data_IF_334843468519
#
_entry.id   IF_334843468519
#
_cell.length_a   1.000
_cell.length_b   1.000
_cell.length_c   1.000
_cell.angle_alpha   90.00
_cell.angle_beta   90.00
_cell.angle_gamma   90.00
#
_symmetry.space_group_name_H-M   'P 1'
#
loop_
_entity.id
_entity.type
_entity.pdbx_description
1 polymer ?
#
# COMPACT_ATOMS: atom_id res chain seq x y z
N UNK A 1 9.56 -21.09 6.85
CA UNK A 1 9.93 -20.02 8.24
C UNK A 1 8.36 -19.52 8.99
N UNK A 2 8.36 -20.24 10.23
CA UNK A 2 7.11 -19.46 11.02
C UNK A 2 7.54 -18.01 11.43
N UNK A 3 5.95 -17.30 10.82
CA UNK A 3 5.69 -15.76 11.12
C UNK A 3 5.31 -15.33 12.03
N UNK A 4 5.11 -16.34 13.22
CA UNK A 4 4.30 -16.23 14.59
C UNK A 4 2.99 -15.16 14.55
N UNK A 5 2.73 -15.47 13.24
CA UNK A 5 1.37 -14.31 12.99
C UNK A 5 -0.29 -14.89 13.59
N UNK A 6 0.11 -16.53 13.52
CA UNK A 6 -1.12 -17.32 14.01
C UNK A 6 -2.10 -16.70 15.29
N UNK A 7 -3.32 -16.49 15.04
CA UNK A 7 -4.09 -15.76 15.68
C UNK A 7 -3.66 -14.19 16.31
N UNK A 8 -2.72 -13.80 15.33
CA UNK A 8 -2.75 -12.22 15.49
C UNK A 8 -4.00 -11.13 14.33
N UNK A 9 -4.20 -10.34 14.89
CA UNK A 9 -5.43 -9.44 14.52
C UNK A 9 -4.71 -8.35 13.52
N UNK A 10 -4.85 -8.72 11.96
CA UNK A 10 -4.03 -7.55 11.04
C UNK A 10 -5.65 -7.10 10.33
N UNK A 11 -5.57 -5.44 10.15
CA UNK A 11 -6.07 -4.49 9.20
C UNK A 11 -6.15 -4.07 8.10
N UNK A 12 -6.15 -4.54 7.17
CA UNK A 12 -5.68 -4.29 5.64
C UNK A 12 -6.77 -2.95 5.01
N UNK A 13 -6.31 -2.11 4.40
CA UNK A 13 -6.76 -1.19 3.60
C UNK A 13 -6.98 -1.29 2.40
N UNK A 14 -7.63 -1.29 1.24
CA UNK A 14 -7.84 -1.48 -0.01
C UNK A 14 -7.82 -2.92 -0.13
N UNK A 15 -8.56 -3.82 0.67
CA UNK A 15 -8.18 -4.96 0.33
C UNK A 15 -8.58 -5.85 -0.12
N UNK A 16 -9.77 -5.40 -1.38
CA UNK A 16 -10.47 -6.06 -2.23
C UNK A 16 -10.04 -7.05 -3.67
N UNK A 17 -8.60 -6.48 -4.17
CA UNK A 17 -8.24 -6.28 -5.33
C UNK A 17 -6.83 -6.25 -5.02
N UNK A 18 -6.00 -6.92 -6.33
CA UNK A 18 -4.56 -6.07 -6.56
C UNK A 18 -3.60 -6.75 -5.40
N UNK A 19 -2.56 -5.73 -4.86
CA UNK A 19 -1.88 -6.06 -3.65
C UNK A 19 -2.66 -6.40 -2.67
N UNK A 20 -3.48 -5.32 -2.09
CA UNK A 20 -4.38 -5.64 -1.00
C UNK A 20 -5.15 -6.77 -0.39
N UNK A 21 -5.66 -7.67 -1.92
CA UNK A 21 -6.24 -9.39 -1.63
C UNK A 21 -4.95 -10.16 -1.24
N UNK A 22 -3.88 -9.95 -2.31
CA UNK A 22 -2.29 -10.12 -2.11
C UNK A 22 -2.54 -10.38 -0.39
N UNK A 23 -2.20 -9.82 0.11
CA UNK A 23 -1.84 -9.18 1.66
C UNK A 23 -2.76 -10.06 2.58
N UNK A 24 -4.33 -9.88 2.06
CA UNK A 24 -5.48 -10.39 2.72
C UNK A 24 -5.25 -12.08 3.37
N UNK A 25 -4.40 -12.53 1.96
CA UNK A 25 -4.70 -14.08 1.29
C UNK A 25 -3.31 -14.32 2.03
N UNK A 26 -2.51 -13.95 2.32
CA UNK A 26 -1.19 -14.03 2.47
C UNK A 26 -1.17 -14.25 4.09
N UNK A 27 -1.91 -13.55 4.89
CA UNK A 27 -1.77 -12.83 6.35
C UNK A 27 -3.12 -13.84 6.63
N UNK A 28 -3.83 -14.37 5.83
CA UNK A 28 -4.95 -15.90 6.55
C UNK A 28 -4.18 -17.25 6.18
N UNK A 29 -3.55 -17.07 5.27
CA UNK A 29 -2.12 -18.35 5.30
C UNK A 29 -1.75 -18.64 6.53
N UNK A 30 -0.93 -17.23 7.23
CA UNK A 30 0.08 -17.46 8.22
C UNK A 30 -1.24 -17.56 9.54
N UNK A 31 -2.07 -17.88 9.42
CA UNK A 31 -2.72 -18.10 10.80
C UNK A 31 -3.82 -16.44 11.26
N UNK A 32 -3.71 -15.17 10.64
CA UNK A 32 -3.59 -14.39 11.53
C UNK A 32 -5.40 -14.16 11.09
N UNK A 33 -6.19 -13.37 12.03
CA UNK A 33 -7.40 -12.54 11.65
C UNK A 33 -7.43 -11.39 10.86
N UNK A 34 -7.98 -11.36 9.76
CA UNK A 34 -8.03 -10.00 9.27
C UNK A 34 -9.30 -9.31 9.03
N UNK A 35 -9.29 -8.28 9.29
CA UNK A 35 -10.19 -6.87 8.72
C UNK A 35 -9.97 -6.36 7.64
N UNK A 36 -10.31 -6.44 6.88
CA UNK A 36 -10.38 -5.65 5.35
C UNK A 36 -11.41 -5.05 5.05
N UNK A 37 -10.58 -3.82 5.07
CA UNK A 37 -11.55 -2.68 4.31
C UNK A 37 -11.40 -2.48 2.92
N UNK A 38 -12.97 -1.81 2.12
CA UNK A 38 -12.91 -1.39 1.15
C UNK A 38 -14.11 -0.91 0.39
N UNK A 39 -14.47 -0.58 -0.67
CA UNK A 39 -15.84 -0.11 -1.40
C UNK A 39 -16.29 -1.01 -1.59
N UNK A 40 -16.30 -1.81 -2.47
CA UNK A 40 -16.53 -3.20 -2.69
C UNK A 40 -16.13 -4.84 -1.91
N UNK A 41 -16.58 -5.36 -1.26
CA UNK A 41 -16.00 -6.58 -0.49
C UNK A 41 -16.36 -7.62 -1.12
N UNK A 42 -17.36 -8.30 -2.24
CA UNK A 42 -17.56 -9.07 -2.77
C UNK A 42 -16.55 -10.43 -2.63
N UNK A 43 -15.32 -9.87 -2.90
CA UNK A 43 -14.00 -10.48 -3.20
C UNK A 43 -13.23 -10.95 -1.54
N UNK A 44 -13.95 -10.96 -0.93
CA UNK A 44 -13.45 -11.22 0.42
C UNK A 44 -14.57 -11.86 1.28
N UNK A 45 -15.88 -12.00 0.93
CA UNK A 45 -16.89 -12.45 1.13
C UNK A 45 -16.59 -13.68 1.23
N UNK A 46 -17.15 -14.51 2.75
CA UNK A 46 -16.74 -16.12 2.48
C UNK A 46 -15.38 -16.53 2.71
N UNK A 47 -14.16 -15.67 3.17
CA UNK A 47 -13.07 -15.65 3.38
C UNK A 47 -12.48 -16.38 4.41
N UNK A 48 -12.32 -17.56 5.00
CA UNK A 48 -12.22 -17.94 6.55
C UNK A 48 -10.88 -17.09 7.14
N UNK A 49 -11.37 -16.59 8.25
CA UNK A 49 -10.11 -15.58 8.91
C UNK A 49 -10.29 -14.17 8.44
N UNK A 50 -11.70 -13.99 7.50
CA UNK A 50 -11.67 -12.36 6.90
C UNK A 50 -13.03 -11.86 7.85
N UNK A 51 -12.83 -10.41 7.88
CA UNK A 51 -14.21 -9.83 8.26
C UNK A 51 -14.13 -9.19 7.24
N UNK A 52 -14.98 -8.63 6.43
CA UNK A 52 -14.86 -7.38 4.72
C UNK A 52 -15.60 -6.62 6.20
N UNK A 53 -15.47 -5.78 5.71
CA UNK A 53 -15.67 -4.30 5.97
C UNK A 53 -16.07 -3.32 4.56
N UNK A 54 -17.65 -3.12 4.19
CA UNK A 54 -17.84 -2.19 2.78
C UNK A 54 -17.51 -0.29 3.27
N UNK A 55 -16.14 -0.24 3.38
CA UNK A 55 -16.24 1.67 4.10
C UNK A 55 -15.17 2.10 2.85
N UNK A 56 -15.53 3.36 2.85
CA UNK A 56 -14.69 4.29 1.87
C UNK A 56 -13.49 4.98 2.82
N UNK A 57 -12.49 4.30 2.37
CA UNK A 57 -10.64 4.87 3.04
C UNK A 57 -10.62 6.19 2.70
N UNK A 58 -11.05 6.92 1.20
CA UNK A 58 -11.01 8.26 1.33
C UNK A 58 -11.80 8.87 2.25
N UNK A 59 -12.54 8.76 2.66
CA UNK A 59 -13.40 9.79 3.77
C UNK A 59 -12.34 10.21 5.00
N UNK A 60 -12.54 11.28 5.68
CA UNK A 60 -12.22 11.46 6.70
C UNK A 60 -12.19 10.24 7.82
N UNK A 61 -13.15 9.62 8.24
CA UNK A 61 -13.57 8.63 9.39
C UNK A 61 -13.41 7.04 8.65
N UNK A 62 -13.33 6.48 7.68
CA UNK A 62 -13.30 6.07 7.01
C UNK A 62 -12.03 4.85 7.56
N UNK A 63 -10.89 5.27 7.59
CA UNK A 63 -9.82 4.55 8.02
C UNK A 63 -10.50 4.35 9.31
N UNK A 64 -10.18 5.17 10.50
CA UNK A 64 -10.62 4.93 11.18
C UNK A 64 -11.74 3.79 12.18
N UNK A 65 -12.84 3.76 11.06
CA UNK A 65 -13.88 2.72 11.41
C UNK A 65 -13.81 1.91 11.35
N UNK A 66 -12.50 1.29 10.27
CA UNK A 66 -11.80 0.25 9.89
C UNK A 66 -11.25 -0.56 11.43
N UNK A 67 -10.77 0.20 11.78
CA UNK A 67 -9.39 0.58 12.81
C UNK A 67 -10.60 -0.28 13.66
N UNK A 68 -11.59 0.29 14.11
CA UNK A 68 -12.54 0.35 15.27
C UNK A 68 -13.05 -0.79 14.94
N UNK A 69 -13.70 -1.19 13.74
CA UNK A 69 -13.68 -3.20 13.77
C UNK A 69 -13.02 -4.19 14.19
N UNK A 70 -11.81 -3.85 14.11
CA UNK A 70 -10.91 -4.70 14.69
C UNK A 70 -11.00 -5.11 16.05
N UNK A 71 -10.64 -3.53 17.13
CA UNK A 71 -11.27 -3.28 18.32
C UNK A 71 -12.08 -4.15 18.52
N UNK A 72 -13.37 -3.62 17.87
CA UNK A 72 -14.77 -4.25 18.61
C UNK A 72 -15.05 -5.35 18.54
N UNK A 73 -14.21 -6.30 17.43
CA UNK A 73 -14.37 -7.54 17.53
C UNK A 73 -13.21 -8.04 18.10
N UNK A 74 -12.69 -7.86 18.19
CA UNK A 74 -10.77 -8.66 18.57
C UNK A 74 -10.26 -8.07 19.87
N UNK A 75 -10.70 -6.78 20.03
CA UNK A 75 -9.98 -6.30 21.37
C UNK A 75 -8.60 -5.84 21.14
N UNK A 76 -8.55 -5.88 20.05
CA UNK A 76 -6.34 -5.67 19.94
C UNK A 76 -6.38 -5.48 18.11
N UNK A 77 -5.04 -4.84 17.88
CA UNK A 77 -4.52 -4.68 16.61
C UNK A 77 -3.20 -5.05 16.97
N UNK A 78 -2.99 -5.64 15.78
CA UNK A 78 -1.22 -6.29 16.29
C UNK A 78 -0.82 -6.02 14.71
N UNK A 79 -1.52 -5.62 13.71
CA UNK A 79 -0.92 -5.45 12.35
C UNK A 79 -2.04 -4.21 11.78
N UNK A 80 -1.57 -3.35 11.31
CA UNK A 80 -2.23 -2.26 10.24
C UNK A 80 -1.26 -2.30 9.15
N UNK A 81 -1.69 -2.72 7.85
CA UNK A 81 -1.02 -2.41 6.36
C UNK A 81 -2.30 -1.88 6.02
N UNK A 82 -1.75 -0.40 5.54
CA UNK A 82 -1.86 0.79 4.94
C UNK A 82 -1.60 0.62 3.53
N UNK A 83 -2.65 0.01 2.85
CA UNK A 83 -2.61 -0.58 0.78
C UNK A 83 -3.25 0.47 0.34
N UNK A 84 -4.15 1.38 1.14
CA UNK A 84 -5.42 2.04 -0.03
C UNK A 84 -4.40 3.59 -0.10
N UNK A 85 -4.65 3.68 -2.00
CA UNK A 85 -3.80 4.40 -2.57
C UNK A 85 -4.48 4.38 -3.83
N UNK A 86 -4.26 5.49 -5.19
CA UNK A 86 -4.69 5.79 -5.93
C UNK A 86 -3.83 6.44 -6.51
N UNK A 87 -3.77 6.07 -8.29
CA UNK A 87 -2.98 7.42 -9.42
C UNK A 87 -4.05 7.24 -10.43
N UNK A 88 -3.65 8.63 -10.68
CA UNK A 88 -4.44 9.13 -11.78
C UNK A 88 -3.28 9.97 -12.52
N UNK A 89 -3.46 9.69 -14.15
CA UNK A 89 -2.24 9.80 -14.49
C UNK A 89 -2.36 11.62 -15.42
N UNK A 90 -1.29 12.70 -15.01
CA UNK A 90 -1.26 13.81 -15.73
C UNK A 90 -0.78 13.69 -16.91
N UNK A 91 -1.14 13.90 -17.83
CA UNK A 91 -1.17 13.63 -19.29
C UNK A 91 -1.13 15.43 -19.92
N UNK A 92 -1.20 16.33 -18.96
CA UNK A 92 -0.46 17.81 -19.17
C UNK A 92 0.17 18.01 -18.19
N UNK A 93 1.05 17.01 -17.51
CA UNK A 93 1.84 16.84 -17.22
C UNK A 93 1.99 18.46 -15.45
N UNK A 94 2.46 18.98 -14.74
CA UNK A 94 2.78 19.64 -13.43
C UNK A 94 1.64 20.80 -13.60
N UNK A 95 2.05 21.63 -15.34
CA UNK A 95 1.48 23.16 -15.17
C UNK A 95 -0.19 22.51 -15.39
N UNK A 96 -0.78 21.55 -15.83
CA UNK A 96 -2.07 21.27 -16.08
C UNK A 96 -2.45 20.16 -15.09
N UNK A 97 -1.87 20.45 -13.92
CA UNK A 97 -2.39 19.75 -12.57
C UNK A 97 -2.53 20.81 -11.85
N UNK A 98 -4.12 20.52 -11.28
CA UNK A 98 -4.80 21.85 -10.49
C UNK A 98 -4.28 21.31 -8.58
N UNK A 99 -4.63 22.08 -7.78
CA UNK A 99 -4.86 22.24 -6.51
C UNK A 99 -5.65 20.75 -5.91
N UNK A 100 -6.89 21.15 -6.71
CA UNK A 100 -7.90 19.68 -6.33
C UNK A 100 -7.80 18.76 -6.69
N UNK A 101 -6.44 18.30 -7.70
CA UNK A 101 -5.98 17.21 -8.04
C UNK A 101 -4.50 16.85 -6.88
N UNK A 102 -3.82 17.76 -6.50
CA UNK A 102 -2.86 17.24 -5.38
C UNK A 102 -3.71 17.09 -3.96
N UNK A 103 -4.35 17.74 -3.53
CA UNK A 103 -5.29 16.90 -2.49
C UNK A 103 -6.30 15.96 -2.34
N UNK A 104 -6.69 15.38 -3.65
CA UNK A 104 -7.11 14.35 -3.96
C UNK A 104 -5.99 13.54 -3.95
N UNK A 105 -4.57 13.20 -4.37
CA UNK A 105 -3.75 12.58 -4.30
C UNK A 105 -3.24 12.30 -2.37
N UNK A 106 -2.94 13.72 -2.33
CA UNK A 106 -2.63 13.24 -0.95
C UNK A 106 -4.02 12.67 0.31
N UNK A 107 -5.18 12.98 0.10
CA UNK A 107 -6.28 12.75 0.31
C UNK A 107 -6.14 11.08 0.52
N UNK A 108 -5.68 10.48 -0.80
CA UNK A 108 -5.58 8.92 -1.05
C UNK A 108 -4.45 8.69 -0.52
N UNK A 109 -3.61 8.78 -1.16
CA UNK A 109 -2.07 8.28 -0.47
C UNK A 109 -1.67 8.86 0.14
N UNK A 110 -2.08 9.79 1.49
CA UNK A 110 -1.01 9.89 2.55
C UNK A 110 -2.72 9.97 3.71
N UNK A 111 -3.42 11.13 3.96
CA UNK A 111 -4.43 11.08 4.90
C UNK A 111 -5.01 9.63 4.86
N UNK A 112 -5.26 9.33 4.56
CA UNK A 112 -6.09 7.62 4.39
C UNK A 112 -4.96 6.86 5.45
N UNK A 113 -3.72 6.93 5.23
CA UNK A 113 -3.07 5.92 5.71
C UNK A 113 -2.76 6.78 7.37
N UNK A 114 -2.56 8.11 7.31
CA UNK A 114 -2.04 9.01 8.36
C UNK A 114 -3.59 8.65 9.58
N UNK A 115 -4.22 8.53 8.88
CA UNK A 115 -5.51 8.53 10.27
C UNK A 115 -6.19 7.24 10.41
N UNK A 116 -5.98 5.81 9.60
CA UNK A 116 -5.48 4.33 10.20
C UNK A 116 -4.47 4.11 10.88
N UNK A 117 -3.50 4.99 10.67
CA UNK A 117 -1.95 4.71 11.92
C UNK A 117 -2.91 5.59 12.79
N UNK A 118 -2.99 6.51 13.58
CA UNK A 118 -3.49 7.56 14.64
C UNK A 118 -4.54 6.34 15.05
N UNK A 119 -5.37 5.84 14.72
CA UNK A 119 -6.60 4.95 15.17
C UNK A 119 -5.62 3.60 15.62
N UNK A 120 -4.87 2.97 15.38
CA UNK A 120 -3.98 1.74 15.22
C UNK A 120 -3.18 2.18 16.44
N UNK A 121 -2.00 3.15 16.35
CA UNK A 121 -1.39 3.47 17.34
C UNK A 121 -1.67 3.47 18.81
N UNK A 122 -3.18 4.17 18.54
CA UNK A 122 -3.95 4.41 20.57
C UNK A 122 -4.07 3.35 20.86
N UNK A 123 -4.24 2.51 19.69
CA UNK A 123 -4.93 0.73 20.66
C UNK A 123 -3.70 -0.33 20.45
N UNK A 124 -2.20 0.06 19.75
CA UNK A 124 -1.33 -0.85 19.76
C UNK A 124 -0.44 0.08 20.95
N UNK A 125 -0.57 1.45 21.55
CA UNK A 125 0.14 1.52 22.95
C UNK A 125 -0.56 0.72 24.52
N UNK A 126 -1.82 0.41 23.48
CA UNK A 126 -2.71 0.16 25.42
C UNK A 126 -2.62 -1.45 25.36
N UNK A 127 -2.17 -1.86 24.20
CA UNK A 127 -1.63 -3.23 24.75
C UNK A 127 0.02 -3.72 24.48
N UNK A 128 0.79 -2.50 24.28
CA UNK A 128 2.23 -2.71 24.38
C UNK A 128 2.72 -3.06 23.08
N UNK A 129 2.62 -2.95 21.93
CA UNK A 129 3.07 -2.70 20.58
C UNK A 129 1.99 -3.26 19.49
N UNK A 130 2.95 -2.97 18.16
CA UNK A 130 2.08 -3.53 17.09
C UNK A 130 3.60 -3.31 15.62
N UNK A 131 2.83 -3.80 15.02
CA UNK A 131 3.40 -3.68 13.47
C UNK A 131 3.18 -2.35 12.75
N UNK A 132 2.75 -1.44 11.93
CA UNK A 132 2.53 -1.12 10.80
C UNK A 132 3.46 -1.20 9.80
N UNK A 133 2.49 -1.79 8.21
CA UNK A 133 3.33 -2.02 6.70
C UNK A 133 2.97 -0.94 6.23
N UNK A 134 3.63 0.23 5.79
CA UNK A 134 2.82 0.83 4.74
C UNK A 134 3.18 0.07 3.35
N UNK A 135 2.21 0.48 2.11
CA UNK A 135 2.68 0.53 0.86
C UNK A 135 2.51 1.82 0.39
N UNK A 136 4.20 1.90 0.51
CA UNK A 136 4.83 3.37 -0.59
C UNK A 136 4.52 3.06 -2.04
N UNK A 137 5.67 3.38 -2.59
CA UNK A 137 5.84 3.33 -3.84
C UNK A 137 7.05 4.01 -4.09
N UNK A 138 7.97 3.41 -5.48
CA UNK A 138 9.25 4.05 -5.95
C UNK A 138 9.16 5.43 -6.07
N UNK A 139 7.57 6.09 -6.47
CA UNK A 139 7.20 7.22 -6.71
C UNK A 139 7.79 8.49 -5.54
N UNK A 140 7.69 7.96 -4.36
CA UNK A 140 8.37 8.37 -3.27
C UNK A 140 9.60 8.94 -3.60
N UNK A 141 10.45 8.68 -4.43
CA UNK A 141 12.02 9.07 -4.22
C UNK A 141 12.53 9.06 -5.72
N UNK A 142 11.63 8.50 -6.64
CA UNK A 142 12.03 8.10 -8.44
C UNK A 142 10.78 8.80 -9.31
N UNK A 143 11.02 9.72 -9.98
CA UNK A 143 10.26 10.37 -10.76
C UNK A 143 10.24 10.15 -11.79
N UNK A 144 9.68 9.30 -12.67
CA UNK A 144 10.20 8.70 -13.96
C UNK A 144 9.87 9.67 -15.21
N UNK A 145 8.62 10.78 -14.81
CA UNK A 145 8.03 11.80 -15.67
C UNK A 145 6.77 12.90 -14.40
N UNK A 146 6.67 14.15 -15.54
CA UNK A 146 5.68 14.79 -15.02
C UNK A 146 4.70 14.29 -14.63
N UNK A 147 4.00 12.91 -15.37
CA UNK A 147 2.38 12.26 -15.08
C UNK A 147 1.94 12.04 -14.23
N UNK A 148 3.12 11.72 -12.84
CA UNK A 148 2.15 11.29 -11.47
C UNK A 148 2.87 12.21 -10.48
N UNK A 149 2.95 13.76 -10.94
CA UNK A 149 3.85 14.44 -9.97
C UNK A 149 3.21 14.59 -8.57
N UNK A 150 1.90 14.88 -7.91
CA UNK A 150 1.08 14.97 -7.19
C UNK A 150 1.07 13.42 -6.22
N UNK A 151 0.98 12.24 -7.14
CA UNK A 151 1.12 10.83 -6.71
C UNK A 151 2.54 10.69 -5.97
N UNK A 152 3.47 11.15 -6.60
CA UNK A 152 4.94 11.14 -6.04
C UNK A 152 5.33 11.84 -4.81
N UNK A 153 4.61 13.16 -4.99
CA UNK A 153 4.74 14.26 -3.97
C UNK A 153 3.88 13.30 -2.06
N UNK A 154 2.65 12.86 -2.56
CA UNK A 154 1.95 11.95 -1.83
C UNK A 154 2.58 10.70 -0.73
N UNK A 155 3.18 10.28 -2.19
CA UNK A 155 4.19 8.93 -1.47
C UNK A 155 5.27 9.01 -0.31
N UNK A 156 5.73 10.53 -1.64
CA UNK A 156 7.63 10.91 -0.60
C UNK A 156 6.96 11.27 0.79
N UNK A 157 5.61 11.76 1.40
CA UNK A 157 5.05 12.40 2.04
C UNK A 157 4.96 11.34 3.37
N UNK A 158 4.21 9.75 2.34
CA UNK A 158 4.20 8.52 3.75
C UNK A 158 5.00 8.16 4.13
N UNK A 159 6.02 7.79 3.37
CA UNK A 159 7.99 7.31 3.32
C UNK A 159 8.32 8.59 4.31
N UNK A 160 8.35 9.68 4.38
CA UNK A 160 8.95 10.38 5.78
C UNK A 160 8.41 10.65 6.89
N UNK A 161 6.81 10.09 6.99
CA UNK A 161 6.10 10.11 8.05
C UNK A 161 6.22 9.22 8.34
N UNK A 162 6.91 7.63 7.92
CA UNK A 162 7.21 6.47 8.62
C UNK A 162 8.17 6.51 9.62
N UNK A 163 9.11 7.26 8.97
CA UNK A 163 10.83 7.29 9.43
C UNK A 163 10.62 8.49 10.69
N UNK A 164 9.95 9.15 11.15
CA UNK A 164 9.31 10.13 11.73
C UNK A 164 8.36 9.13 13.00
N UNK A 165 7.14 8.26 12.50
CA UNK A 165 6.64 7.76 13.67
C UNK A 165 7.57 6.59 14.31
N UNK A 166 8.45 5.63 13.54
CA UNK A 166 9.21 4.96 13.54
C UNK A 166 10.18 5.32 14.93
N UNK A 167 10.41 6.32 15.24
CA UNK A 167 11.76 6.58 16.17
C UNK A 167 10.81 7.49 16.95
N UNK A 168 9.53 7.89 16.77
CA UNK A 168 8.47 8.47 18.32
C UNK A 168 7.86 6.99 18.60
N UNK A 169 7.73 5.79 18.11
CA UNK A 169 6.85 5.06 18.41
C UNK A 169 7.61 3.50 18.97
N UNK A 170 9.17 3.46 18.15
CA UNK A 170 9.65 2.50 18.31
C UNK A 170 10.45 1.92 20.04
N UNK A 171 10.23 2.89 21.12
CA UNK A 171 10.40 2.39 22.53
C UNK A 171 9.60 2.00 23.05
N UNK A 172 8.25 2.17 22.58
CA UNK A 172 7.30 1.98 22.89
C UNK A 172 6.79 0.66 22.03
N UNK A 173 7.39 0.05 21.34
CA UNK A 173 7.28 -1.42 21.05
C UNK A 173 6.68 -1.60 20.08
N UNK A 174 6.25 -0.43 18.93
CA UNK A 174 5.65 -0.36 17.76
C UNK A 174 6.57 -0.19 16.72
N UNK A 175 6.71 -0.95 15.46
CA UNK A 175 7.20 -1.00 14.43
C UNK A 175 6.31 -0.48 13.48
N UNK A 176 7.03 0.61 12.39
CA UNK A 176 6.76 1.05 11.25
C UNK A 176 7.73 1.02 9.95
N UNK A 177 7.31 0.39 8.56
CA UNK A 177 8.00 0.10 7.92
C UNK A 177 7.27 0.58 6.38
N UNK A 178 8.12 0.84 5.28
CA UNK A 178 7.57 0.58 4.02
C UNK A 178 7.81 -0.11 3.43
N UNK A 179 6.81 -0.69 2.22
CA UNK A 179 7.68 -1.34 0.93
C UNK A 179 7.21 -0.34 0.09
N UNK A 180 7.82 -0.33 -1.12
CA UNK A 180 8.17 0.82 -2.19
C UNK A 180 7.96 -0.07 -3.14
N UNK A 181 6.51 -0.77 -4.00
CA UNK A 181 7.01 -1.25 -5.05
C UNK A 181 7.18 -0.22 -5.98
N UNK A 182 7.86 -0.74 -7.26
CA UNK A 182 7.67 -0.07 -9.07
C UNK A 182 6.30 -0.86 -9.30
N UNK A 183 6.65 -0.83 -10.87
CA UNK A 183 5.35 -1.45 -11.60
C UNK A 183 4.96 -3.07 -11.07
N UNK A 184 3.69 -2.91 -10.39
CA UNK A 184 2.75 -4.16 -10.06
C UNK A 184 1.65 -4.87 -11.00
N UNK A 185 1.89 -5.96 -11.44
CA UNK A 185 1.05 -6.92 -12.50
C UNK A 185 -0.16 -7.08 -11.61
N UNK A 186 -1.21 -5.95 -12.08
CA UNK A 186 -2.36 -5.35 -11.26
C UNK A 186 -3.16 -4.61 -12.14
N UNK A 187 -4.58 -4.64 -12.24
CA UNK A 187 -6.06 -3.79 -12.78
C UNK A 187 -5.45 -2.32 -13.13
N UNK A 188 -4.68 -1.71 -12.17
CA UNK A 188 -3.87 -0.40 -12.43
C UNK A 188 -3.41 -0.19 -13.73
N UNK A 189 -2.17 -1.50 -13.67
CA UNK A 189 -1.15 -0.98 -15.15
C UNK A 189 -1.84 -2.13 -16.14
N UNK A 190 -2.89 -3.36 -15.87
CA UNK A 190 -3.07 -4.64 -17.14
C UNK A 190 -4.63 -4.16 -17.41
N UNK A 191 -5.61 -3.58 -16.43
CA UNK A 191 -6.77 -3.59 -16.51
C UNK A 191 -7.61 -2.43 -17.83
N UNK A 192 -8.33 -2.46 -18.06
CA UNK A 192 -9.27 -2.11 -18.99
C UNK A 192 -9.28 -0.50 -18.85
N UNK A 193 -9.25 0.29 -18.10
CA UNK A 193 -8.52 1.70 -17.47
C UNK A 193 -7.45 1.74 -16.63
N UNK A 194 -6.55 1.08 -16.81
CA UNK A 194 -5.36 0.94 -16.56
C UNK A 194 -4.27 1.87 -17.09
N UNK A 195 -3.27 1.92 -16.72
CA UNK A 195 -1.98 2.83 -17.02
C UNK A 195 -1.39 2.18 -18.93
N UNK A 196 -1.32 0.77 -19.06
CA UNK A 196 -1.29 0.94 -20.66
C UNK A 196 -2.51 1.15 -21.37
N UNK A 197 -3.63 0.79 -21.18
CA UNK A 197 -4.84 1.35 -22.09
C UNK A 197 -4.67 3.03 -21.99
N UNK A 198 -4.49 3.29 -20.85
CA UNK A 198 -4.59 5.35 -20.88
C UNK A 198 -3.90 5.78 -21.86
N UNK A 199 -2.50 5.80 -21.36
CA UNK A 199 -1.14 5.64 -22.24
C UNK A 199 -1.40 5.31 -23.59
N UNK A 200 -1.74 3.89 -23.84
CA UNK A 200 -2.05 3.36 -25.52
C UNK A 200 -3.08 4.49 -26.36
N UNK A 201 -4.55 5.01 -25.72
CA UNK A 201 -5.68 5.55 -25.97
C UNK A 201 -4.66 6.80 -26.22
N UNK A 202 -4.15 7.27 -25.65
CA UNK A 202 -3.52 8.97 -26.15
C UNK A 202 -2.45 8.92 -26.71
N UNK A 203 -1.37 8.12 -27.11
CA UNK A 203 -0.29 7.58 -28.22
C UNK A 203 -1.29 6.91 -29.79
N UNK A 204 -2.46 6.67 -29.61
CA UNK A 204 -2.82 5.80 -30.99
C UNK A 204 -2.52 4.51 -31.32
N UNK A 205 -2.35 3.73 -30.14
CA UNK A 205 -1.19 2.27 -30.01
C UNK A 205 -1.88 1.37 -29.12
N UNK A 206 -1.73 0.18 -29.40
CA UNK A 206 -2.16 -0.48 -28.30
C UNK A 206 -1.52 -0.79 -27.18
N UNK A 207 -2.44 -1.48 -26.27
CA UNK A 207 -2.00 -1.13 -24.44
C UNK A 207 -0.44 -2.14 -24.67
N UNK A 208 -0.24 -3.09 -25.05
CA UNK A 208 1.07 -4.09 -24.96
C UNK A 208 2.26 -3.26 -25.49
N UNK A 209 1.87 -2.83 -26.53
CA UNK A 209 2.87 -1.66 -27.32
C UNK A 209 3.38 -0.13 -26.15
N UNK A 210 2.27 0.26 -25.63
CA UNK A 210 2.42 1.30 -24.56
C UNK A 210 2.81 1.05 -23.46
N UNK A 211 2.28 -0.39 -22.98
CA UNK A 211 2.94 -0.62 -21.70
C UNK A 211 4.77 -1.19 -21.76
N UNK A 212 5.27 -1.62 -22.99
CA UNK A 212 6.69 -1.57 -23.49
C UNK A 212 6.80 -0.39 -23.37
N UNK A 213 6.32 0.51 -24.16
CA UNK A 213 7.06 1.69 -24.42
C UNK A 213 7.58 2.64 -23.08
N UNK A 214 5.95 2.36 -22.39
CA UNK A 214 6.23 3.39 -21.04
C UNK A 214 7.36 2.36 -20.08
N UNK A 215 7.48 1.08 -19.93
CA UNK A 215 8.17 0.72 -19.13
C UNK A 215 9.97 0.71 -19.71
N UNK A 216 10.29 0.69 -21.39
CA UNK A 216 11.84 1.17 -21.68
C UNK A 216 12.07 2.95 -21.60
N UNK A 217 11.16 3.77 -21.39
CA UNK A 217 11.10 5.03 -21.01
C UNK A 217 12.01 4.86 -20.14
N UNK A 218 11.21 4.55 -18.45
CA UNK A 218 11.39 4.00 -17.16
C UNK A 218 13.15 3.29 -16.91
N UNK A 219 13.73 2.96 -18.10
CA UNK A 219 14.75 2.24 -17.95
C UNK A 219 14.61 0.47 -18.01
N UNK A 220 13.34 0.24 -18.07
CA UNK A 220 13.27 -1.29 -18.04
C UNK A 220 13.43 -2.00 -16.62
N UNK A 221 12.84 -3.49 -16.55
CA UNK A 221 13.19 -3.77 -15.48
C UNK A 221 14.72 -4.97 -14.92
N UNK A 222 15.47 -4.98 -14.52
CA UNK A 222 16.82 -5.70 -13.99
C UNK A 222 16.12 -7.38 -14.71
N UNK A 223 15.20 -7.53 -13.93
CA UNK A 223 14.14 -8.78 -13.85
C UNK A 223 13.38 -9.11 -14.93
N UNK A 224 13.60 -8.50 -16.02
CA UNK A 224 12.58 -8.30 -17.01
C UNK A 224 10.87 -8.79 -16.92
N UNK A 225 10.22 -7.96 -15.78
CA UNK A 225 9.01 -8.55 -15.76
C UNK A 225 8.91 -7.70 -14.21
N UNK A 226 7.30 -7.66 -14.37
CA UNK A 226 6.54 -6.79 -13.73
C UNK A 226 6.65 -7.60 -12.49
N UNK A 227 6.68 -7.04 -10.92
CA UNK A 227 6.33 -7.53 -9.42
C UNK A 227 5.18 -7.99 -9.56
N UNK A 228 4.67 -9.43 -9.13
CA UNK A 228 3.68 -9.76 -8.76
C UNK A 228 2.40 -9.53 -7.59
N UNK A 229 1.43 -8.89 -7.17
CA UNK A 229 1.25 -8.89 -6.14
C UNK A 229 1.44 -9.52 -5.09
N UNK A 230 1.24 -11.12 -5.01
CA UNK A 230 1.79 -11.98 -3.95
C UNK A 230 3.31 -11.47 -3.25
N UNK A 231 4.55 -11.25 -4.47
CA UNK A 231 5.57 -10.88 -4.19
C UNK A 231 5.74 -9.57 -3.04
N UNK A 232 4.86 -8.47 -3.66
CA UNK A 232 5.05 -7.46 -2.65
C UNK A 232 4.37 -7.98 -1.39
N UNK A 233 2.97 -9.00 -1.28
CA UNK A 233 2.50 -9.79 -0.19
C UNK A 233 3.22 -10.09 0.53
N UNK A 234 4.71 -11.03 0.35
CA UNK A 234 5.29 -11.24 0.75
C UNK A 234 6.52 -10.57 2.08
N UNK A 235 6.77 -9.46 1.77
CA UNK A 235 7.61 -8.33 1.95
C UNK A 235 6.50 -7.68 3.19
N UNK A 236 5.31 -7.65 2.57
CA UNK A 236 4.75 -7.21 3.67
C UNK A 236 4.58 -7.67 5.24
N UNK A 237 4.25 -9.25 5.12
CA UNK A 237 3.56 -10.48 5.54
C UNK A 237 4.99 -10.23 6.67
N UNK A 238 6.48 -10.41 5.89
CA UNK A 238 7.66 -10.64 6.58
C UNK A 238 7.76 -9.75 7.74
N UNK A 239 7.43 -8.23 7.23
CA UNK A 239 7.45 -6.78 7.72
C UNK A 239 6.38 -6.79 9.24
N UNK A 240 5.29 -7.72 9.08
CA UNK A 240 4.45 -7.28 9.72
C UNK A 240 4.88 -9.08 11.09
N UNK A 241 5.62 -9.79 10.75
CA UNK A 241 5.94 -10.67 11.25
C UNK A 241 6.70 -10.44 12.72
N UNK A 242 6.79 -10.53 13.96
CA UNK A 242 7.91 -10.38 15.16
C UNK A 242 9.31 -11.03 14.82
N UNK A 243 9.17 -11.93 14.16
CA UNK A 243 10.56 -12.42 13.32
C UNK A 243 11.57 -11.18 12.70
N UNK A 244 11.29 -10.01 12.49
CA UNK A 244 11.53 -8.54 12.49
C UNK A 244 11.52 -7.96 13.15
N UNK A 245 11.99 -7.70 14.52
CA UNK A 245 11.92 -7.07 15.68
C UNK A 245 12.48 -5.99 15.52
N UNK A 246 13.77 -6.36 15.10
CA UNK A 246 14.21 -4.94 15.14
C UNK A 246 14.53 -3.86 13.68
N UNK A 247 13.73 -4.19 13.02
CA UNK A 247 13.28 -3.69 11.49
C UNK A 247 12.30 -2.39 11.67
N UNK A 248 12.38 -1.41 11.92
CA UNK A 248 11.69 -0.39 11.84
C UNK A 248 11.99 0.82 11.08
N UNK A 249 11.47 1.87 10.78
CA UNK A 249 11.83 3.32 9.95
C UNK A 249 12.97 2.53 8.73
N UNK A 250 12.43 1.62 8.45
CA UNK A 250 13.18 0.98 7.07
C UNK A 250 12.03 1.19 5.58
N UNK A 251 12.55 1.65 4.20
CA UNK A 251 12.02 1.40 3.05
C UNK A 251 12.47 0.27 2.16
N UNK A 252 11.57 -0.73 1.69
CA UNK A 252 12.22 -1.83 1.06
C UNK A 252 11.30 -1.60 0.13
N UNK A 253 12.20 -1.46 -0.59
CA UNK A 253 11.90 -1.62 -2.63
C UNK A 253 12.00 -2.93 -3.23
N UNK A 254 10.78 -3.15 -4.09
CA UNK A 254 10.34 -4.14 -4.98
C UNK A 254 10.06 -3.93 -6.13
N UNK A 255 10.75 -3.48 -7.13
CA UNK A 255 11.04 -2.95 -8.32
C UNK A 255 11.05 -3.41 -9.69
N UNK A 256 11.73 -4.69 -9.70
CA UNK A 256 12.78 -5.80 -10.07
C UNK A 256 14.18 -5.11 -11.03
N UNK A 257 14.12 -4.02 -10.13
CA UNK A 257 15.48 -3.56 -10.12
C UNK A 257 15.60 -2.62 -11.04
N UNK A 258 14.18 -1.74 -11.23
CA UNK A 258 13.84 -0.49 -12.43
C UNK A 258 14.72 0.38 -12.06
N UNK A 259 15.02 0.76 -10.66
CA UNK A 259 15.80 1.84 -9.58
C UNK A 259 17.24 1.15 -10.00
N UNK A 260 18.29 1.93 -10.65
CA UNK A 260 19.44 1.70 -10.99
C UNK A 260 20.76 2.44 -10.16
N UNK A 261 20.46 3.41 -8.76
CA UNK A 261 21.03 3.83 -7.74
C UNK A 261 20.85 3.34 -6.30
N UNK A 262 21.81 3.49 -5.78
CA UNK A 262 21.70 2.91 -4.49
C UNK A 262 20.92 4.53 -3.59
#
# INVERSE_FOLDING_TARGET
MDLELSGKVAVVTAASKGIGLSIVKALVAEGAHVVAGARSIASLAGMERVTPLAVDLGSAEGPALLVAKAIEQHGRVDVLVNNMGGVRLRLGGFLGTSDEEFAWALQMNFFSALRATRAAVTQMLTQGGGAIVNVASVNAFFQPDGGTVDYGAAKAALVNLTKSLSQEFGPRGIRINDVSPGPVSTDLWLGEDGVAQTVGKAMGIDADAARAKVIASIGGFATGRFTTPEEVATLVVMLASPRTANVTGSNYVIDGGLIKTL
#
